data_IF_744264798189
#
_entry.id   IF_744264798189
#
_cell.length_a   1.000
_cell.length_b   1.000
_cell.length_c   1.000
_cell.angle_alpha   90.00
_cell.angle_beta   90.00
_cell.angle_gamma   90.00
#
_symmetry.space_group_name_H-M   'P 1'
#
loop_
_entity.id
_entity.type
_entity.pdbx_description
1 polymer ?
#
# COMPACT_ATOMS: atom_id res chain seq x y z
N UNK A 1 -13.76 -5.55 7.22
CA UNK A 1 -12.49 -6.78 7.27
C UNK A 1 -11.82 -6.29 6.31
N UNK A 2 -10.50 -6.44 6.27
CA UNK A 2 -9.43 -6.52 5.41
C UNK A 2 -9.34 -7.59 4.69
N UNK A 3 -9.05 -7.60 3.13
CA UNK A 3 -9.22 -8.59 2.00
C UNK A 3 -7.99 -8.93 1.45
N UNK A 4 -7.18 -9.34 1.70
CA UNK A 4 -5.96 -9.38 0.21
C UNK A 4 -6.70 -9.55 -0.90
N UNK A 5 -6.29 -8.50 -1.91
CA UNK A 5 -6.83 -8.94 -3.47
C UNK A 5 -5.20 -9.51 -3.91
N UNK A 6 -4.07 -9.40 -3.48
CA UNK A 6 -2.91 -9.89 -4.52
C UNK A 6 -1.49 -9.31 -3.37
N UNK A 7 -0.82 -10.32 -3.66
CA UNK A 7 0.30 -10.40 -3.31
C UNK A 7 1.93 -11.02 -4.19
N UNK A 8 2.93 -10.03 -3.76
CA UNK A 8 4.37 -10.26 -4.96
C UNK A 8 5.17 -9.88 -4.40
N UNK A 9 6.20 -10.99 -4.33
CA UNK A 9 7.91 -11.20 -3.80
C UNK A 9 8.58 -9.81 -4.77
N UNK A 10 9.46 -8.89 -3.73
CA UNK A 10 9.55 -7.90 -3.91
C UNK A 10 10.95 -7.37 -3.56
N UNK A 11 11.91 -7.28 -3.44
CA UNK A 11 13.32 -7.57 -3.13
C UNK A 11 13.63 -7.85 -1.38
N UNK A 12 13.02 -9.35 -1.94
CA UNK A 12 12.85 -10.08 -0.43
C UNK A 12 12.20 -10.01 0.76
N UNK A 13 11.34 -8.68 0.43
CA UNK A 13 10.18 -8.11 1.31
C UNK A 13 8.69 -8.33 0.25
N UNK A 14 7.63 -8.11 0.41
CA UNK A 14 5.97 -8.56 0.09
C UNK A 14 5.51 -6.88 -0.52
N UNK A 15 5.05 -7.20 -1.56
CA UNK A 15 4.34 -6.20 -1.89
C UNK A 15 2.57 -7.05 -2.22
N UNK A 16 1.78 -6.23 -1.05
CA UNK A 16 0.63 -7.08 -1.26
C UNK A 16 -0.57 -5.29 -1.29
N UNK A 17 -1.51 -5.93 -1.90
CA UNK A 17 -2.51 -5.11 -2.09
C UNK A 17 -4.01 -5.38 -1.25
N UNK A 18 -4.41 -4.52 -0.30
CA UNK A 18 -5.53 -4.88 0.97
C UNK A 18 -7.06 -3.99 -0.22
N UNK A 19 -8.24 -4.38 0.05
CA UNK A 19 -9.22 -4.23 -0.02
C UNK A 19 -10.19 -3.97 1.59
N UNK A 20 -10.79 -2.76 2.06
CA UNK A 20 -10.93 -3.19 3.14
C UNK A 20 -12.51 -1.96 3.23
N UNK A 21 -13.81 -2.13 4.03
CA UNK A 21 -14.88 -1.32 3.85
C UNK A 21 -14.35 -0.44 4.97
N UNK A 22 -14.53 1.09 4.14
CA UNK A 22 -13.77 2.05 4.83
C UNK A 22 -15.69 2.87 5.38
N UNK A 23 -15.35 3.18 7.09
CA UNK A 23 -16.22 3.71 7.93
C UNK A 23 -15.89 4.82 7.95
N UNK A 24 -14.74 5.86 7.01
CA UNK A 24 -15.00 6.93 6.76
C UNK A 24 -15.15 7.29 5.60
N UNK A 25 -15.39 6.91 4.56
CA UNK A 25 -16.08 6.88 3.53
C UNK A 25 -17.08 6.28 3.10
N UNK A 26 -17.63 5.31 3.62
CA UNK A 26 -18.72 4.82 3.73
C UNK A 26 -18.52 3.34 2.67
N UNK A 27 -17.53 3.33 1.27
CA UNK A 27 -17.63 2.90 0.53
C UNK A 27 -16.42 1.87 0.70
N UNK A 28 -16.43 0.69 -0.14
CA UNK A 28 -14.77 -0.02 -0.52
C UNK A 28 -13.77 0.66 -0.50
N UNK A 29 -12.66 0.80 0.20
CA UNK A 29 -11.48 1.15 -0.36
C UNK A 29 -10.07 0.34 -0.64
N UNK A 30 -9.48 0.73 -1.32
CA UNK A 30 -7.93 0.28 -1.86
C UNK A 30 -6.75 0.62 -1.43
N UNK A 31 -6.02 -0.03 -0.76
CA UNK A 31 -4.42 0.19 -0.46
C UNK A 31 -3.65 -0.28 -0.73
N UNK A 32 -2.13 0.08 -0.97
CA UNK A 32 -1.25 -0.95 -1.02
C UNK A 32 0.00 -0.69 0.32
N UNK A 33 1.31 -1.99 0.42
CA UNK A 33 1.98 -1.98 1.58
C UNK A 33 2.94 -2.99 0.85
N UNK A 34 4.23 -2.34 1.12
CA UNK A 34 5.30 -2.74 1.01
C UNK A 34 5.93 -3.37 2.59
N UNK A 35 5.81 -4.54 2.72
CA UNK A 35 6.27 -5.30 3.96
C UNK A 35 7.98 -5.46 3.49
N UNK A 36 8.63 -4.72 4.52
CA UNK A 36 10.15 -5.03 4.71
C UNK A 36 10.36 -6.55 5.15
N UNK A 37 11.01 -7.37 5.02
CA UNK A 37 11.76 -8.69 5.92
C UNK A 37 12.04 -8.21 7.37
N UNK A 38 12.24 -7.04 7.67
CA UNK A 38 12.62 -6.09 9.08
C UNK A 38 11.24 -6.10 10.06
N UNK A 39 10.13 -6.15 9.24
CA UNK A 39 8.80 -6.09 10.23
C UNK A 39 8.37 -8.06 10.51
N UNK A 40 9.44 -9.11 10.45
CA UNK A 40 9.17 -10.05 11.09
C UNK A 40 9.82 -10.23 12.19
N UNK A 41 11.18 -9.27 12.42
CA UNK A 41 11.57 -8.86 13.61
C UNK A 41 10.91 -8.22 14.67
N UNK A 42 10.22 -7.41 14.54
CA UNK A 42 9.22 -6.10 14.92
C UNK A 42 8.87 -5.53 14.63
N UNK A 43 7.93 -4.06 15.25
CA UNK A 43 7.77 -3.04 14.58
C UNK A 43 8.66 -2.25 13.44
N UNK A 44 8.26 -2.18 12.61
CA UNK A 44 9.05 -0.86 11.65
C UNK A 44 8.59 0.49 11.58
N UNK A 45 9.08 1.31 11.26
CA UNK A 45 8.42 2.85 10.82
C UNK A 45 8.09 2.80 9.36
N UNK A 46 6.66 3.58 9.28
CA UNK A 46 5.62 3.62 7.94
C UNK A 46 5.95 4.64 7.91
N UNK A 47 5.90 4.86 6.08
CA UNK A 47 6.01 6.24 5.31
C UNK A 47 4.41 5.70 4.49
N UNK A 48 3.80 6.79 4.50
CA UNK A 48 2.84 6.84 3.94
C UNK A 48 3.05 7.55 2.48
N UNK A 49 2.24 7.61 1.51
CA UNK A 49 2.82 8.02 -0.12
C UNK A 49 1.63 8.71 -0.21
N UNK A 50 1.27 9.95 -0.29
CA UNK A 50 -0.57 10.31 -0.89
C UNK A 50 0.42 10.57 -2.90
N UNK A 51 -0.70 9.94 -3.35
CA UNK A 51 -0.42 9.94 -4.63
C UNK A 51 -1.13 11.05 -5.30
N UNK A 52 -0.80 11.81 -6.10
CA UNK A 52 -1.54 13.02 -7.10
C UNK A 52 -2.86 12.21 -7.97
N UNK A 53 -3.37 13.11 -8.66
CA UNK A 53 -4.35 13.42 -9.88
C UNK A 53 -4.20 11.90 -10.67
N UNK A 54 -5.28 11.54 -10.71
CA UNK A 54 -5.64 10.01 -11.69
C UNK A 54 -4.69 9.16 -10.88
N UNK A 55 -3.68 8.79 -10.18
CA UNK A 55 -3.25 7.89 -9.22
C UNK A 55 -4.25 6.72 -8.67
N UNK A 56 -3.66 6.25 -8.69
CA UNK A 56 -4.46 4.80 -7.90
C UNK A 56 -3.58 4.15 -6.67
N UNK A 57 -3.24 3.26 -5.89
CA UNK A 57 -2.69 2.48 -4.76
C UNK A 57 -1.75 1.94 -5.28
N UNK A 58 -1.79 1.60 -6.47
CA UNK A 58 -0.82 0.93 -7.45
C UNK A 58 0.38 1.86 -7.80
N UNK A 59 0.25 2.75 -7.91
CA UNK A 59 0.93 4.00 -8.84
C UNK A 59 1.96 4.05 -8.40
N UNK A 60 2.17 4.71 -7.62
CA UNK A 60 3.78 4.71 -6.27
C UNK A 60 4.33 3.50 -6.63
N UNK A 61 3.41 2.18 -6.08
CA UNK A 61 3.96 1.00 -6.20
C UNK A 61 5.15 -0.11 -7.13
N UNK A 62 4.21 0.67 -8.26
CA UNK A 62 4.82 0.23 -9.76
C UNK A 62 5.82 1.12 -10.35
N UNK A 63 5.78 2.39 -10.19
CA UNK A 63 6.37 3.20 -10.76
C UNK A 63 8.07 3.95 -10.22
N UNK A 64 7.85 3.89 -8.96
CA UNK A 64 8.72 4.72 -7.84
C UNK A 64 9.77 4.19 -7.78
N UNK A 65 9.98 2.74 -7.88
CA UNK A 65 11.19 1.52 -7.48
C UNK A 65 11.40 2.20 -5.88
N UNK A 66 10.70 2.33 -5.16
CA UNK A 66 10.82 2.37 -3.82
C UNK A 66 11.35 1.62 -2.62
N UNK A 67 10.47 0.38 -2.95
CA UNK A 67 10.68 -0.85 -2.31
C UNK A 67 12.20 -1.41 -2.32
N UNK A 68 13.05 -0.99 -3.52
CA UNK A 68 14.44 -1.61 -2.82
C UNK A 68 15.33 -0.77 -1.58
N UNK A 69 14.63 0.51 -1.87
CA UNK A 69 15.37 1.14 -0.61
C UNK A 69 14.58 0.95 0.57
N UNK A 70 13.25 0.60 0.79
CA UNK A 70 12.41 0.86 1.64
C UNK A 70 12.79 -0.59 2.38
N UNK A 71 13.21 -1.92 1.46
CA UNK A 71 13.91 -3.01 2.61
C UNK A 71 15.23 -2.77 2.93
N UNK A 72 16.18 -1.95 2.38
CA UNK A 72 17.19 -1.61 3.09
C UNK A 72 17.13 -1.00 3.98
N UNK A 73 16.34 -0.16 4.40
CA UNK A 73 16.32 0.82 5.62
C UNK A 73 15.27 0.18 6.53
N UNK A 74 14.22 -0.73 6.21
CA UNK A 74 13.90 -1.53 7.03
C UNK A 74 12.32 -0.69 7.26
N UNK A 75 11.87 0.14 6.10
CA UNK A 75 10.64 1.64 6.12
C UNK A 75 9.49 0.52 5.38
N UNK A 76 8.03 0.61 6.28
CA UNK A 76 6.83 -0.16 5.48
C UNK A 76 6.55 1.40 4.72
N UNK A 77 6.50 1.20 3.61
CA UNK A 77 5.53 1.81 2.88
C UNK A 77 3.67 1.55 2.70
N UNK A 78 2.98 2.45 2.70
CA UNK A 78 1.62 2.51 2.36
C UNK A 78 1.67 3.40 1.54
N UNK A 79 0.60 3.16 0.33
CA UNK A 79 -0.22 4.08 -0.51
C UNK A 79 -1.39 4.19 -0.61
N UNK A 80 -2.30 4.69 -0.07
CA UNK A 80 -3.83 4.45 -0.05
C UNK A 80 -4.14 4.77 -1.61
N UNK A 81 -5.70 4.64 -2.00
CA UNK A 81 -5.93 5.55 -3.37
C UNK A 81 -6.73 6.75 -3.12
N UNK A 82 -6.38 7.16 -3.76
CA UNK A 82 -6.46 8.67 -4.56
C UNK A 82 -8.14 9.51 -4.33
N UNK A 83 -9.16 8.73 -4.15
CA UNK A 83 -10.62 8.94 -4.35
C UNK A 83 -11.55 7.65 -3.48
N UNK A 84 -12.67 8.27 -3.15
CA UNK A 84 -13.57 7.14 -3.04
C UNK A 84 -13.98 6.87 -4.76
N UNK A 85 -13.90 4.81 -4.74
CA UNK A 85 -14.71 4.46 -6.00
C UNK A 85 -15.74 3.63 -5.84
N UNK A 86 -16.74 3.92 -7.41
CA UNK A 86 -17.81 3.20 -7.37
C UNK A 86 -19.01 4.31 -6.40
N UNK A 87 -18.81 5.68 -5.96
CA UNK A 87 -19.44 6.84 -5.49
C UNK A 87 -20.61 7.17 -6.10
N UNK A 88 -20.75 6.92 -7.67
CA UNK A 88 -22.05 7.35 -8.12
C UNK A 88 -22.36 8.89 -8.30
N UNK A 89 -20.99 9.59 -8.27
CA UNK A 89 -20.76 11.07 -8.83
C UNK A 89 -20.42 10.95 -10.29
#
# INVERSE_FOLDING_TARGET
MLELISLHQCFGGQQRFYRHDSTAIGLPMRFSVFLPTHADAGPVPVMFYLAGLTCTEETFMIKAGAQRFAQRHGIMLVAPDTSPRGAGI
#
